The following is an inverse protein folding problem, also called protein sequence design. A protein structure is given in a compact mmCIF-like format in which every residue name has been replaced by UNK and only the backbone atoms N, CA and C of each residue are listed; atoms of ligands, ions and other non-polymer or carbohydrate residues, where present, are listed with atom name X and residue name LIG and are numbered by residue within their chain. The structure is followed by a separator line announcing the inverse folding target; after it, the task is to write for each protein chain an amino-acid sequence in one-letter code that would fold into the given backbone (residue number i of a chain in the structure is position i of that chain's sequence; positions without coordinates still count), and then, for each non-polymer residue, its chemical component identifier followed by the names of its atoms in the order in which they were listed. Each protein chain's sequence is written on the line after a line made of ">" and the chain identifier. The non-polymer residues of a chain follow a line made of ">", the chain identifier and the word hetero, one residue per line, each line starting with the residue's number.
data_IF_990173896122
#
_entry.id   IF_990173896122
#
_cell.length_a   1.000
_cell.length_b   1.000
_cell.length_c   1.000
_cell.angle_alpha   90.00
_cell.angle_beta   90.00
_cell.angle_gamma   90.00
#
_symmetry.space_group_name_H-M   'P 1'
#
loop_
_entity.id
_entity.type
_entity.pdbx_description
1 polymer ?
#
# COMPACT_ATOMS: atom_id res chain seq x y z
N UNK A 1 -2.03 6.82 18.66
CA UNK A 1 -1.71 6.57 17.43
C UNK A 1 -2.09 6.74 16.31
N UNK A 2 -1.53 6.46 15.10
CA UNK A 2 -2.20 7.35 13.86
C UNK A 2 -1.72 6.61 12.83
N UNK A 3 -2.55 6.72 11.59
CA UNK A 3 -1.88 5.90 10.10
C UNK A 3 -1.74 5.80 9.95
N UNK A 4 -0.82 5.09 8.95
CA UNK A 4 0.68 5.04 8.15
C UNK A 4 0.44 4.71 6.91
N UNK A 5 1.53 3.75 6.75
CA UNK A 5 1.72 3.26 4.69
C UNK A 5 1.28 4.19 3.87
N UNK A 6 1.84 3.71 2.62
CA UNK A 6 1.60 4.41 1.56
C UNK A 6 -0.26 5.01 1.61
N UNK A 7 -0.78 4.29 1.52
CA UNK A 7 -2.10 4.73 1.58
C UNK A 7 -2.70 6.01 2.50
N UNK A 8 -2.38 5.70 3.67
CA UNK A 8 -2.58 7.07 4.78
C UNK A 8 -1.76 8.10 4.64
N UNK A 9 -0.65 7.89 4.62
CA UNK A 9 0.76 9.05 4.08
C UNK A 9 0.29 9.81 2.77
N UNK A 10 0.31 9.06 1.91
CA UNK A 10 -0.06 10.24 0.84
C UNK A 10 -1.39 9.94 0.46
N UNK A 11 -2.18 9.32 0.63
CA UNK A 11 -3.63 9.76 -0.14
C UNK A 11 -4.14 10.69 1.06
N UNK A 12 -4.15 10.88 2.45
CA UNK A 12 -4.53 11.60 3.37
C UNK A 12 -3.86 13.02 2.80
N UNK A 13 -2.51 12.92 2.46
CA UNK A 13 -1.80 14.34 1.97
C UNK A 13 -2.78 15.32 0.46
N UNK A 14 -2.75 14.40 -0.40
CA UNK A 14 -3.60 14.26 -1.65
C UNK A 14 -4.86 14.94 -0.97
N UNK A 15 -5.58 14.16 -0.07
CA UNK A 15 -6.72 15.13 0.24
C UNK A 15 -7.30 16.00 0.72
N UNK A 16 -6.06 16.17 1.54
CA UNK A 16 -5.51 17.63 2.23
C UNK A 16 -5.55 18.85 1.29
N UNK A 17 -4.68 18.55 0.07
CA UNK A 17 -4.32 19.67 -0.73
C UNK A 17 -5.37 19.36 -1.53
N UNK A 18 -7.07 19.22 -1.54
CA UNK A 18 -7.88 19.36 -2.29
C UNK A 18 -8.19 18.30 -3.32
N UNK A 19 -7.24 17.08 -3.59
CA UNK A 19 -7.58 16.62 -4.60
C UNK A 19 -8.49 15.49 -4.20
N UNK A 20 -9.45 15.28 -5.21
CA UNK A 20 -10.47 13.56 -5.16
C UNK A 20 -9.33 12.61 -4.90
N UNK A 21 -9.77 11.71 -3.72
CA UNK A 21 -9.42 10.56 -3.72
C UNK A 21 -9.73 9.92 -3.28
N UNK A 22 -9.67 7.94 -3.77
CA UNK A 22 -9.89 6.51 -3.50
C UNK A 22 -8.75 5.98 -2.39
N UNK A 23 -9.23 5.64 -1.21
CA UNK A 23 -8.51 5.09 -0.77
C UNK A 23 -8.36 3.33 -0.51
N UNK A 24 -7.73 2.80 -1.08
CA UNK A 24 -7.88 1.25 -0.89
C UNK A 24 -7.24 0.46 -0.06
N UNK A 25 -7.26 -0.30 0.83
CA UNK A 25 -6.04 -0.83 1.27
C UNK A 25 -7.00 -2.17 2.23
N UNK A 26 -6.45 -3.69 2.50
CA UNK A 26 -7.28 -4.31 3.73
C UNK A 26 -7.13 -4.08 4.94
N UNK A 27 -7.99 -4.16 5.91
CA UNK A 27 -7.89 -4.43 7.46
C UNK A 27 -8.69 -5.16 7.87
N UNK A 28 -8.43 -5.44 9.03
CA UNK A 28 -8.62 -6.87 10.12
C UNK A 28 -10.03 -6.56 10.67
N UNK A 29 -11.49 -7.11 10.96
CA UNK A 29 -12.12 -6.84 11.52
C UNK A 29 -12.26 -6.79 12.97
N UNK A 30 -11.19 -5.84 13.34
CA UNK A 30 -10.83 -5.84 14.96
C UNK A 30 -10.45 -4.26 15.31
N UNK A 31 -10.63 -4.09 16.59
CA UNK A 31 -10.32 -2.47 17.08
C UNK A 31 -9.57 -1.62 16.28
N UNK A 32 -7.68 -2.09 16.40
CA UNK A 32 -7.33 -1.27 15.01
C UNK A 32 -7.76 -1.37 13.58
N UNK A 33 -8.72 -1.65 12.91
CA UNK A 33 -9.80 -1.61 12.03
C UNK A 33 -10.93 -0.90 12.01
N UNK A 34 -11.39 -0.78 13.19
CA UNK A 34 -12.26 0.20 13.59
C UNK A 34 -11.98 1.60 13.50
N UNK A 35 -10.93 1.86 14.38
CA UNK A 35 -9.93 3.05 14.60
C UNK A 35 -9.31 3.78 13.75
N UNK A 36 -9.17 2.81 12.38
CA UNK A 36 -8.30 3.44 10.93
C UNK A 36 -9.85 3.63 10.35
N UNK A 37 -10.76 3.30 10.41
CA UNK A 37 -11.97 3.50 9.95
C UNK A 37 -12.85 5.08 10.31
N UNK A 38 -12.01 5.18 11.69
CA UNK A 38 -12.65 6.29 12.12
C UNK A 38 -12.17 7.49 11.60
N UNK A 39 -10.50 7.40 11.37
CA UNK A 39 -9.61 8.22 11.59
C UNK A 39 -9.79 8.43 10.29
N UNK A 40 -10.20 7.81 9.00
CA UNK A 40 -10.26 8.53 7.78
C UNK A 40 -11.83 8.94 7.49
N UNK A 41 -12.57 8.02 7.77
CA UNK A 41 -14.50 9.03 8.15
C UNK A 41 -14.12 10.61 8.89
N UNK A 42 -13.09 10.72 10.09
CA UNK A 42 -12.78 12.04 10.55
C UNK A 42 -12.24 13.34 9.69
N UNK A 43 -11.12 12.46 8.39
CA UNK A 43 -10.86 13.42 7.66
C UNK A 43 -11.78 13.67 6.67
N UNK A 44 -12.54 12.83 6.08
CA UNK A 44 -13.55 12.70 4.79
C UNK A 44 -14.58 11.25 4.90
N UNK A 45 -16.08 11.59 4.86
CA UNK A 45 -17.01 10.52 5.41
C UNK A 45 -16.67 9.56 4.01
N UNK A 46 -16.04 9.82 3.09
CA UNK A 46 -16.27 8.65 2.08
C UNK A 46 -14.59 8.32 1.69
N UNK A 47 -13.86 8.53 2.29
CA UNK A 47 -12.11 8.06 2.46
C UNK A 47 -12.22 6.72 3.22
N UNK A 48 -13.36 5.82 3.82
CA UNK A 48 -13.54 4.47 4.40
C UNK A 48 -13.92 3.77 3.22
N UNK A 49 -15.06 4.40 2.09
CA UNK A 49 -15.65 3.80 1.27
C UNK A 49 -14.79 2.73 0.31
N UNK A 50 -13.68 2.55 0.31
CA UNK A 50 -13.50 1.22 -0.67
C UNK A 50 -12.16 0.40 0.24
N UNK A 51 -11.97 0.88 1.59
CA UNK A 51 -11.14 0.03 2.49
C UNK A 51 -11.98 -1.14 2.90
N UNK A 52 -11.27 -2.85 2.70
CA UNK A 52 -11.77 -3.76 2.31
C UNK A 52 -11.59 -4.61 4.12
N UNK A 53 -12.56 -4.92 4.57
CA UNK A 53 -12.61 -5.39 6.04
C UNK A 53 -12.35 -6.90 5.88
N UNK A 54 -11.28 -7.82 6.29
CA UNK A 54 -11.18 -9.08 5.96
C UNK A 54 -11.53 -9.81 7.60
N UNK A 55 -12.44 -10.61 7.98
CA UNK A 55 -12.90 -10.71 9.12
C UNK A 55 -11.75 -12.21 10.02
N UNK A 56 -11.18 -12.60 8.96
CA UNK A 56 -10.28 -13.74 9.07
C UNK A 56 -8.59 -13.18 10.16
N UNK A 57 -7.83 -12.00 9.25
CA UNK A 57 -6.49 -11.37 10.11
C UNK A 57 -7.19 -10.17 11.16
N UNK A 58 -6.02 -10.37 11.64
CA UNK A 58 -5.82 -9.01 12.61
C UNK A 58 -4.99 -7.79 12.02
N UNK A 59 -5.77 -6.48 11.85
CA UNK A 59 -5.35 -5.66 11.15
C UNK A 59 -3.46 -5.26 11.62
N UNK A 60 -2.97 -5.00 10.39
CA UNK A 60 -1.81 -4.87 10.63
C UNK A 60 -1.56 -3.51 11.12
N UNK A 61 -0.34 -4.03 12.01
CA UNK A 61 0.68 -2.15 12.48
C UNK A 61 1.74 -2.21 12.52
N UNK A 62 2.22 -1.32 13.22
CA UNK A 62 3.81 -1.32 13.30
C UNK A 62 3.99 -0.64 14.49
N UNK A 63 5.09 -1.03 15.64
CA UNK A 63 5.92 -0.29 16.97
C UNK A 63 6.62 0.17 16.51
N UNK A 64 6.89 1.25 16.50
CA UNK A 64 7.68 2.48 16.45
C UNK A 64 8.51 2.46 17.34
N UNK A 65 9.81 2.26 17.80
CA UNK A 65 10.69 2.47 18.61
C UNK A 65 11.91 3.03 18.37
N UNK A 66 12.02 4.56 19.01
CA UNK A 66 13.12 5.97 18.71
C UNK A 66 13.63 6.25 20.26
N UNK A 67 14.91 5.32 20.63
CA UNK A 67 15.34 5.87 21.61
C UNK A 67 16.04 7.05 20.88
N UNK A 68 16.77 8.24 22.07
CA UNK A 68 17.38 9.17 21.23
C UNK A 68 18.80 8.55 21.41
N UNK A 69 19.22 9.26 20.29
CA UNK A 69 20.08 8.82 19.23
C UNK A 69 20.92 8.12 18.76
N UNK A 70 20.16 6.64 18.69
CA UNK A 70 19.79 5.38 18.19
C UNK A 70 18.87 5.57 16.35
N UNK A 71 19.18 4.57 15.60
CA UNK A 71 18.33 4.84 14.79
C UNK A 71 16.61 4.48 14.95
N UNK A 72 15.74 4.52 14.48
CA UNK A 72 14.46 3.58 14.70
C UNK A 72 14.23 2.32 14.51
N UNK A 73 13.79 1.76 15.48
CA UNK A 73 13.48 -0.06 15.35
C UNK A 73 11.95 0.21 15.01
N UNK A 74 11.64 -0.62 13.88
CA UNK A 74 10.29 -1.25 13.47
C UNK A 74 9.93 -2.42 13.78
N UNK A 75 8.65 -3.11 14.07
CA UNK A 75 8.82 -3.99 14.92
C UNK A 75 6.81 -4.18 13.99
N UNK A 76 6.82 -4.81 12.94
CA UNK A 76 5.89 -4.44 12.05
C UNK A 76 4.99 -5.94 12.22
N UNK A 77 4.05 -5.95 11.63
CA UNK A 77 3.30 -7.21 11.69
C UNK A 77 2.28 -6.99 10.35
N UNK A 78 2.35 -8.20 10.11
CA UNK A 78 2.01 -7.90 7.93
C UNK A 78 0.29 -7.70 7.99
N UNK A 79 -0.32 -8.68 8.64
CA UNK A 79 -1.82 -8.27 9.16
C UNK A 79 -2.34 -9.13 7.48
N UNK A 80 -3.63 -8.09 7.19
CA UNK A 80 -4.00 -8.33 5.78
C UNK A 80 -3.61 -7.83 4.83
N UNK A 81 -2.05 -7.14 4.91
CA UNK A 81 -1.40 -6.81 3.94
C UNK A 81 -0.54 -8.24 3.15
N UNK A 82 -0.37 -9.00 4.17
CA UNK A 82 0.16 -10.22 3.31
C UNK A 82 -1.11 -11.08 2.65
N UNK A 83 -2.10 -10.75 2.23
CA UNK A 83 -3.07 -11.02 1.80
C UNK A 83 -4.13 -10.75 0.73
N UNK A 84 -3.96 -9.04 1.02
CA UNK A 84 -3.84 -8.04 -0.32
C UNK A 84 -3.34 -8.47 -1.55
N UNK A 85 -3.61 -8.58 -2.94
CA UNK A 85 -3.74 -8.82 -3.97
C UNK A 85 -4.70 -7.91 -5.38
N UNK A 86 -3.90 -8.00 -6.30
CA UNK A 86 -5.04 -7.40 -7.37
C UNK A 86 -5.74 -7.63 -7.33
N UNK A 87 -6.62 -8.58 -7.50
CA UNK A 87 -8.43 -9.13 -7.39
C UNK A 87 -8.78 -8.38 -5.89
N UNK A 88 -8.29 -7.93 -5.50
CA UNK A 88 -8.92 -6.89 -4.39
C UNK A 88 -9.44 -5.58 -5.02
N UNK A 89 -8.34 -5.66 -6.41
CA UNK A 89 -8.74 -4.05 -6.59
C UNK A 89 -9.70 -3.89 -8.03
N UNK A 90 -10.66 -4.24 -7.85
CA UNK A 90 -12.13 -4.27 -9.41
C UNK A 90 -11.71 -3.16 -10.00
N UNK A 91 -12.59 -3.28 -11.49
CA UNK A 91 -12.09 -2.32 -12.35
C UNK A 91 -12.52 -1.02 -12.12
N UNK A 92 -14.28 -1.00 -11.30
CA UNK A 92 -14.84 -0.01 -10.54
C UNK A 92 -13.33 1.14 -10.04
N UNK A 93 -12.31 0.52 -8.87
CA UNK A 93 -12.03 1.18 -8.73
C UNK A 93 -10.81 2.26 -9.46
N UNK A 94 -11.02 1.97 -10.40
CA UNK A 94 -10.48 3.22 -11.72
C UNK A 94 -10.83 4.13 -12.66
N UNK A 95 -12.55 3.88 -11.68
CA UNK A 95 -13.58 4.96 -12.53
C UNK A 95 -13.17 6.41 -11.92
N UNK A 96 -13.39 6.80 -12.92
CA UNK A 96 -13.24 8.02 -12.74
C UNK A 96 -12.29 8.95 -12.51
N UNK A 97 -10.96 8.10 -12.03
CA UNK A 97 -9.59 8.20 -11.52
C UNK A 97 -8.21 8.81 -12.56
N UNK A 98 -7.36 9.95 -12.26
CA UNK A 98 -6.76 9.77 -13.39
C UNK A 98 -4.96 9.43 -13.19
N UNK A 99 -5.10 8.96 -11.85
CA UNK A 99 -3.42 8.17 -11.54
C UNK A 99 -4.03 6.98 -10.16
N UNK A 100 -3.22 6.20 -10.78
CA UNK A 100 -3.27 4.56 -9.64
C UNK A 100 -1.72 5.12 -8.41
N UNK A 101 -1.68 5.22 -7.65
CA UNK A 101 -0.79 5.17 -6.26
C UNK A 101 -0.50 3.93 -5.66
N UNK A 102 0.20 3.13 -6.00
CA UNK A 102 0.80 2.27 -5.54
C UNK A 102 1.91 2.05 -4.52
N UNK A 103 1.64 1.33 -3.00
CA UNK A 103 2.63 1.76 -2.77
C UNK A 103 3.58 0.22 -1.74
N UNK A 104 4.43 0.65 -1.19
CA UNK A 104 5.26 -0.17 -0.80
C UNK A 104 4.68 -2.17 -0.92
N UNK A 105 5.33 -2.33 -1.96
CA UNK A 105 4.96 -3.58 -2.19
C UNK A 105 5.74 -5.05 -1.71
N UNK A 106 7.24 -4.36 -1.18
CA UNK A 106 7.90 -5.41 -0.26
C UNK A 106 7.39 -5.56 1.15
N UNK A 107 6.16 -4.56 1.92
CA UNK A 107 5.35 -5.61 2.39
C UNK A 107 4.44 -6.39 2.38
N UNK A 108 3.89 -6.13 1.15
CA UNK A 108 2.74 -7.22 0.44
C UNK A 108 3.13 -8.41 -0.30
N UNK A 109 2.77 -9.64 0.30
CA UNK A 109 3.39 -11.19 0.09
C UNK A 109 2.94 -11.67 -1.27
N UNK A 110 1.64 -10.99 -1.25
CA UNK A 110 1.12 -11.30 -2.77
C UNK A 110 1.20 -10.45 -3.86
N UNK A 111 2.10 -9.41 -4.12
CA UNK A 111 2.97 -8.64 -4.49
C UNK A 111 4.32 -8.79 -4.97
N UNK A 112 5.08 -9.68 -4.54
CA UNK A 112 6.16 -9.78 -4.45
C UNK A 112 6.44 -11.35 -4.20
N UNK A 113 5.49 -12.23 -3.64
CA UNK A 113 6.45 -13.89 -3.64
C UNK A 113 6.11 -14.45 -5.44
N UNK A 114 5.62 -13.45 -6.29
CA UNK A 114 5.36 -14.12 -7.32
C UNK A 114 6.39 -13.21 -8.60
N UNK A 115 7.40 -12.85 -7.86
CA UNK A 115 8.07 -12.20 -9.13
C UNK A 115 7.67 -10.92 -9.71
N UNK A 116 6.66 -10.29 -9.06
CA UNK A 116 6.07 -8.97 -9.72
C UNK A 116 5.15 -8.87 -10.65
N UNK A 117 4.52 -10.67 -10.86
CA UNK A 117 3.57 -10.54 -11.79
C UNK A 117 2.43 -9.80 -11.39
N UNK A 118 1.45 -9.92 -10.16
CA UNK A 118 0.53 -9.40 -9.56
C UNK A 118 0.80 -7.93 -9.44
N UNK A 119 1.82 -7.21 -9.16
CA UNK A 119 2.15 -5.94 -9.23
C UNK A 119 1.88 -5.44 -10.66
N UNK A 120 2.62 -5.72 -11.93
CA UNK A 120 3.13 -6.00 -13.43
C UNK A 120 1.04 -5.93 -13.64
N UNK A 121 0.56 -7.15 -13.02
CA UNK A 121 -1.01 -6.97 -13.64
C UNK A 121 -2.15 -5.70 -13.31
N UNK A 122 -1.76 -5.18 -11.96
CA UNK A 122 -2.33 -4.53 -11.54
C UNK A 122 -1.86 -3.22 -12.11
N UNK A 123 -0.88 -3.00 -12.29
CA UNK A 123 -0.16 -1.35 -13.08
C UNK A 123 -0.92 -1.29 -14.98
N UNK A 124 -0.64 -2.53 -15.25
CA UNK A 124 -1.15 -2.75 -16.59
C UNK A 124 -2.74 -2.56 -16.46
N UNK A 125 -3.14 -2.87 -15.97
CA UNK A 125 -4.96 -2.73 -15.57
C UNK A 125 -5.41 -1.51 -15.69
N UNK A 126 -4.43 -0.72 -14.37
CA UNK A 126 -4.60 0.96 -14.11
C UNK A 126 -4.43 1.32 -15.83
N UNK A 127 -3.04 1.43 -16.29
CA UNK A 127 -2.78 1.80 -17.54
C UNK A 127 -3.88 1.71 -18.74
N UNK A 128 -4.31 0.57 -19.10
CA UNK A 128 -5.51 0.25 -20.08
C UNK A 128 -6.82 0.83 -19.73
N UNK A 129 -7.25 0.93 -18.66
CA UNK A 129 -7.81 2.05 -18.16
C UNK A 129 -8.04 3.21 -18.43
N UNK A 130 -6.76 4.08 -18.44
CA UNK A 130 -6.18 5.38 -19.09
C UNK A 130 -5.73 5.94 -17.68
N UNK A 131 -5.38 4.83 -16.58
CA UNK A 131 -4.70 6.27 -15.89
C UNK A 131 -3.03 5.99 -15.79
N UNK A 132 -2.76 7.22 -15.19
CA UNK A 132 -1.05 7.38 -14.76
C UNK A 132 -0.90 6.59 -13.73
N UNK A 133 0.25 6.15 -13.87
CA UNK A 133 0.60 4.91 -12.39
C UNK A 133 2.00 5.62 -11.86
N UNK A 134 1.70 5.15 -11.01
CA UNK A 134 3.01 5.72 -9.43
C UNK A 134 2.99 4.71 -8.86
N UNK A 135 4.49 4.51 -8.54
CA UNK A 135 4.99 3.23 -7.72
C UNK A 135 6.17 3.91 -6.43
N UNK A 136 5.83 3.89 -5.38
CA UNK A 136 6.32 4.00 -4.13
C UNK A 136 6.84 2.45 -3.50
N UNK A 137 8.14 2.64 -2.84
CA UNK A 137 9.02 1.94 -2.33
C UNK A 137 9.82 1.89 -0.98
N UNK A 138 9.64 0.91 -0.46
CA UNK A 138 10.21 0.65 1.04
C UNK A 138 10.96 -0.04 0.98
N UNK A 139 12.24 0.13 1.55
CA UNK A 139 13.65 -1.10 1.57
C UNK A 139 12.86 -2.42 2.35
N UNK A 140 13.00 -3.33 1.45
CA UNK A 140 12.73 -4.82 2.69
C UNK A 140 13.76 -4.76 3.65
N UNK A 141 12.90 -5.77 4.88
CA UNK A 141 13.96 -6.07 5.75
C UNK A 141 14.98 -7.27 4.59
N UNK A 142 16.55 -7.26 4.96
CA UNK A 142 17.11 -7.78 4.66
C UNK A 142 16.91 -9.46 5.13
N UNK A 143 16.49 -9.47 6.57
CA UNK A 143 16.20 -10.78 7.15
C UNK A 143 15.05 -11.55 6.85
N UNK A 144 13.91 -10.71 6.27
CA UNK A 144 12.89 -11.35 5.95
C UNK A 144 12.60 -12.15 4.64
N UNK A 145 11.46 -12.60 4.41
CA UNK A 145 11.04 -13.20 3.38
C UNK A 145 11.13 -12.18 1.70
N UNK A 146 10.91 -10.91 2.21
CA UNK A 146 10.80 -9.57 1.06
C UNK A 146 12.58 -9.82 0.82
N UNK A 147 13.08 -9.79 1.93
CA UNK A 147 14.80 -9.47 1.41
C UNK A 147 15.34 -10.22 1.07
N UNK A 148 14.90 -11.43 0.35
CA UNK A 148 15.44 -12.81 -0.11
C UNK A 148 14.60 -12.54 -1.97
N UNK A 149 13.48 -11.70 -2.47
CA UNK A 149 13.30 -11.67 -3.61
C UNK A 149 14.46 -10.95 -4.39
N UNK A 150 14.61 -11.51 -5.62
CA UNK A 150 15.33 -10.82 -6.70
C UNK A 150 14.54 -9.56 -7.28
N UNK A 151 14.94 -8.34 -6.56
CA UNK A 151 14.39 -7.08 -6.76
C UNK A 151 14.68 -6.92 -7.82
N UNK A 152 15.97 -6.74 -8.64
CA UNK A 152 16.29 -6.30 -9.91
C UNK A 152 15.00 -6.91 -11.26
N UNK A 153 15.10 -8.70 -10.80
CA UNK A 153 13.92 -8.96 -11.74
C UNK A 153 12.53 -8.19 -11.55
N UNK A 154 12.52 -8.23 -10.39
CA UNK A 154 11.01 -7.73 -10.51
C UNK A 154 10.47 -6.53 -10.65
N UNK A 155 11.62 -5.70 -10.94
CA UNK A 155 11.97 -4.26 -10.77
C UNK A 155 11.96 -4.14 -12.59
N UNK A 156 12.73 -5.08 -12.64
CA UNK A 156 12.68 -5.06 -14.96
C UNK A 156 11.10 -5.73 -15.26
N UNK A 157 10.69 -6.31 -14.60
CA UNK A 157 9.08 -6.44 -14.91
C UNK A 157 8.38 -5.83 -14.32
N UNK A 158 8.39 -5.02 -13.27
CA UNK A 158 7.45 -3.88 -12.95
C UNK A 158 7.39 -2.36 -13.59
N UNK A 159 8.26 -1.96 -13.47
CA UNK A 159 9.03 -0.64 -14.58
C UNK A 159 8.33 -0.24 -15.09
N UNK A 160 8.46 -1.25 -16.68
CA UNK A 160 7.62 -0.61 -17.55
C UNK A 160 5.98 -0.48 -17.95
N UNK A 161 4.90 -0.55 -16.49
CA UNK A 161 4.00 -0.25 -16.02
C UNK A 161 3.82 1.08 -15.36
N UNK A 162 5.25 1.99 -14.91
CA UNK A 162 5.43 2.93 -14.16
C UNK A 162 5.80 4.27 -14.94
N UNK A 163 4.52 4.92 -14.70
CA UNK A 163 4.99 6.32 -15.11
C UNK A 163 5.76 7.51 -14.13
N UNK A 164 5.63 7.02 -12.90
CA UNK A 164 6.34 7.98 -11.61
C UNK A 164 6.92 6.82 -10.66
N UNK A 165 8.29 6.88 -10.61
CA UNK A 165 8.58 5.99 -9.65
C UNK A 165 9.05 6.51 -8.74
N UNK A 166 9.42 6.16 -6.90
CA UNK A 166 9.66 6.51 -6.09
C UNK A 166 10.23 6.10 -5.51
N UNK A 167 11.51 5.72 -4.98
CA UNK A 167 12.21 4.76 -4.28
C UNK A 167 12.43 5.65 -3.33
N UNK A 168 13.07 4.95 -2.17
CA UNK A 168 14.24 5.30 -1.09
C UNK A 168 15.27 5.81 -1.80
N UNK A 169 16.14 6.57 -1.18
CA UNK A 169 17.69 6.81 -1.51
C UNK A 169 18.58 6.35 -0.74
N UNK A 170 18.02 4.92 -0.17
CA UNK A 170 19.02 4.41 1.34
C UNK A 170 19.52 3.46 0.79
#
# INVERSE_FOLDING_TARGET
>A
MTTGGAVANTGLALHRLGTPVRLSAKIGADRFGAIILDLLRAQGPALADAMIVDPHTATSYTVVIEPPGVPRLFIHWEGPNATFTAADVPAEAFEGMALLHFGYPSIMRGFYSDGGIAAATLLQRARTAGLLTSLDVVRPDPDSEAGRVDWDAWCARVLPHVDVFIPNLD
#
